data_IF_778292380607
#
_entry.id   IF_778292380607
#
_cell.length_a   1.000
_cell.length_b   1.000
_cell.length_c   1.000
_cell.angle_alpha   90.00
_cell.angle_beta   90.00
_cell.angle_gamma   90.00
#
_symmetry.space_group_name_H-M   'P 1'
#
loop_
_entity.id
_entity.type
_entity.pdbx_description
1 polymer ?
#
# COMPACT_ATOMS: atom_id res chain seq x y z
N UNK A 1 9.25 -11.94 5.43
CA UNK A 1 8.64 -11.02 4.01
C UNK A 1 7.55 -11.26 4.09
N UNK A 2 6.40 -10.59 3.18
CA UNK A 2 5.20 -10.87 2.88
C UNK A 2 4.89 -10.52 1.39
N UNK A 3 4.13 -10.90 0.35
CA UNK A 3 3.89 -10.29 -0.79
C UNK A 3 3.78 -9.03 -0.98
N UNK A 4 2.84 -8.30 -0.14
CA UNK A 4 2.69 -6.93 0.44
C UNK A 4 3.51 -6.78 1.88
N UNK A 5 4.73 -6.08 1.71
CA UNK A 5 5.30 -6.07 2.61
C UNK A 5 5.05 -4.87 3.61
N UNK A 6 5.09 -5.06 4.99
CA UNK A 6 4.94 -3.87 5.66
C UNK A 6 5.99 -3.80 6.78
N UNK A 7 7.18 -3.00 6.45
CA UNK A 7 8.43 -2.65 7.19
C UNK A 7 8.36 -2.05 8.37
N UNK A 8 7.40 -0.86 8.53
CA UNK A 8 6.81 -0.18 9.31
C UNK A 8 6.21 -0.56 10.57
N UNK A 9 6.00 -2.14 10.51
CA UNK A 9 5.55 -2.76 11.57
C UNK A 9 6.55 -3.84 12.45
N UNK A 10 7.29 -3.66 11.84
CA UNK A 10 9.04 -4.38 12.15
C UNK A 10 9.31 -3.64 13.42
N UNK A 11 9.66 -4.51 14.40
CA UNK A 11 10.25 -4.11 15.69
C UNK A 11 11.53 -3.12 15.41
N UNK A 12 11.52 -1.75 15.92
CA UNK A 12 12.63 -1.35 16.01
C UNK A 12 14.03 -1.41 16.51
N UNK A 13 13.82 -2.57 17.65
CA UNK A 13 15.05 -2.79 17.95
C UNK A 13 15.01 -4.71 18.18
N UNK A 14 14.22 -4.96 16.79
CA UNK A 14 14.66 -6.11 16.41
C UNK A 14 16.20 -6.42 15.98
N UNK A 15 16.12 -8.16 16.17
CA UNK A 15 17.86 -8.73 15.55
C UNK A 15 17.37 -9.26 14.13
N UNK A 16 18.39 -8.58 13.06
CA UNK A 16 17.97 -9.05 11.90
C UNK A 16 19.20 -10.13 10.93
N UNK A 17 19.25 -10.63 10.35
CA UNK A 17 20.01 -11.29 9.80
C UNK A 17 20.57 -10.28 7.89
N UNK A 18 19.74 -9.43 7.92
CA UNK A 18 20.44 -8.72 7.02
C UNK A 18 19.60 -7.11 7.33
N UNK A 19 20.57 -5.98 7.32
CA UNK A 19 20.06 -4.73 7.46
C UNK A 19 18.65 -4.36 6.74
N UNK A 20 18.33 -4.60 5.87
CA UNK A 20 16.99 -4.73 5.34
C UNK A 20 15.80 -5.13 5.57
N UNK A 21 15.87 -6.19 6.91
CA UNK A 21 14.90 -6.83 6.76
C UNK A 21 14.23 -5.95 8.43
N UNK A 22 14.70 -5.04 8.81
CA UNK A 22 14.34 -4.45 9.80
C UNK A 22 12.80 -3.06 9.53
N UNK A 23 12.87 -2.39 10.59
CA UNK A 23 12.18 -1.26 10.56
C UNK A 23 12.35 -0.28 9.59
N UNK A 24 11.39 0.11 8.73
CA UNK A 24 11.68 0.97 7.48
C UNK A 24 10.30 1.84 6.90
N UNK A 25 10.34 3.12 6.98
CA UNK A 25 9.73 3.42 5.88
C UNK A 25 9.41 3.30 4.38
N UNK A 26 9.32 2.09 4.73
CA UNK A 26 9.00 1.21 3.18
C UNK A 26 8.15 0.23 2.81
N UNK A 27 7.54 -0.54 2.18
CA UNK A 27 6.27 -1.39 1.96
C UNK A 27 5.81 -1.42 0.67
N UNK A 28 4.98 -2.16 0.14
CA UNK A 28 4.02 -2.20 -0.96
C UNK A 28 3.18 -0.76 -0.98
N UNK A 29 2.74 -0.19 -1.90
CA UNK A 29 1.88 1.02 -1.88
C UNK A 29 0.92 0.86 -2.87
N UNK A 30 0.66 0.09 -3.62
CA UNK A 30 -0.48 -0.36 -4.43
C UNK A 30 -0.76 -1.81 -4.35
N UNK A 31 -1.99 -2.18 -5.49
CA UNK A 31 -1.85 -3.06 -6.08
C UNK A 31 -2.79 -2.87 -7.00
N UNK A 32 -2.55 -3.45 -9.12
CA UNK A 32 -3.00 -3.00 -9.68
C UNK A 32 -2.89 -4.02 -10.55
N UNK A 33 -4.04 -4.84 -10.59
CA UNK A 33 -4.44 -6.36 -11.30
C UNK A 33 -5.61 -6.04 -12.64
N UNK A 34 -5.07 -6.62 -13.63
CA UNK A 34 -5.73 -6.52 -15.00
C UNK A 34 -6.59 -8.20 -15.03
N UNK A 35 -7.27 -8.56 -15.93
CA UNK A 35 -7.84 -9.57 -16.85
C UNK A 35 -8.13 -9.32 -18.05
N UNK A 36 -8.51 -10.70 -19.06
CA UNK A 36 -8.64 -10.13 -20.00
C UNK A 36 -10.09 -9.68 -20.21
N UNK A 37 -11.38 -9.36 -19.49
CA UNK A 37 -12.24 -8.61 -19.83
C UNK A 37 -11.83 -7.24 -19.30
N UNK A 38 -11.14 -6.68 -18.37
CA UNK A 38 -10.83 -5.00 -17.72
C UNK A 38 -9.48 -4.79 -19.13
N UNK A 39 -8.54 -5.47 -19.37
CA UNK A 39 -7.92 -4.84 -20.81
C UNK A 39 -8.51 -5.14 -21.77
N UNK A 40 -9.05 -5.39 -22.49
CA UNK A 40 -10.38 -5.26 -23.48
C UNK A 40 -11.13 -3.82 -23.47
N UNK A 41 -11.01 -3.05 -22.23
CA UNK A 41 -11.51 -2.15 -22.04
C UNK A 41 -10.67 -1.04 -21.69
N UNK A 42 -9.06 -1.37 -21.42
CA UNK A 42 -8.43 -0.86 -20.73
C UNK A 42 -8.58 -0.45 -19.43
N UNK A 43 -9.08 -1.30 -18.91
CA UNK A 43 -9.52 -0.33 -17.20
C UNK A 43 -8.46 -1.98 -16.70
N UNK A 44 -8.34 -1.66 -14.93
CA UNK A 44 -7.34 -2.12 -14.44
C UNK A 44 -8.30 -1.88 -13.09
N UNK A 45 -8.50 -2.98 -11.99
CA UNK A 45 -8.38 -3.31 -10.56
C UNK A 45 -7.23 -2.26 -9.65
N UNK A 46 -7.52 -1.42 -9.00
CA UNK A 46 -6.43 -0.32 -7.89
C UNK A 46 -6.98 -0.52 -6.43
N UNK A 47 -5.91 -0.94 -5.70
CA UNK A 47 -5.78 -0.71 -4.16
C UNK A 47 -5.11 0.32 -4.25
N UNK A 48 -5.47 1.41 -3.24
CA UNK A 48 -3.70 2.50 -2.67
C UNK A 48 -3.63 1.82 -1.04
N UNK A 49 -1.99 2.52 -1.35
CA UNK A 49 -1.96 2.64 0.05
C UNK A 49 -1.25 1.03 0.74
N UNK A 50 -0.40 0.82 1.71
CA UNK A 50 -0.31 -0.42 2.35
C UNK A 50 -1.07 -1.27 2.64
N UNK A 51 -1.39 -2.51 2.41
CA UNK A 51 -2.09 -3.54 3.44
C UNK A 51 -2.54 -3.33 4.60
N UNK A 52 -3.79 -3.51 4.44
CA UNK A 52 -4.62 -4.15 5.75
C UNK A 52 -5.68 -5.26 5.76
N UNK A 53 -5.90 -5.43 6.85
CA UNK A 53 -6.57 -6.72 6.96
C UNK A 53 -5.72 -7.70 6.53
N UNK A 54 -6.60 -9.16 5.14
CA UNK A 54 -6.11 -10.16 5.11
C UNK A 54 -5.65 -10.86 5.91
N UNK A 55 -5.12 -12.40 5.36
CA UNK A 55 -4.72 -13.35 6.74
C UNK A 55 -4.16 -13.03 8.01
N UNK A 56 -3.08 -11.83 7.71
CA UNK A 56 -2.31 -11.25 8.64
C UNK A 56 -3.35 -10.61 10.17
N UNK A 57 -4.43 -10.07 9.59
CA UNK A 57 -5.04 -8.91 10.04
C UNK A 57 -4.35 -7.77 10.56
N UNK A 58 -3.66 -7.42 9.38
CA UNK A 58 -2.78 -6.01 9.92
C UNK A 58 -3.89 -4.86 10.26
N UNK A 59 -3.42 -3.50 10.71
CA UNK A 59 -3.73 -2.39 10.77
C UNK A 59 -3.67 -1.32 9.89
N UNK A 60 -4.36 -0.60 9.69
CA UNK A 60 -4.48 0.32 8.25
C UNK A 60 -3.07 1.09 8.55
N UNK A 61 -1.98 1.73 7.91
CA UNK A 61 -0.69 2.24 7.90
C UNK A 61 -1.58 4.15 8.48
N UNK A 62 -1.89 4.77 9.37
CA UNK A 62 -1.40 6.31 9.55
C UNK A 62 -0.12 6.42 10.00
N UNK A 63 0.06 8.14 9.36
CA UNK A 63 0.95 9.08 9.59
C UNK A 63 1.16 9.58 11.47
N UNK A 64 -0.39 9.60 12.01
CA UNK A 64 -0.31 9.74 13.62
C UNK A 64 0.20 8.91 14.48
N UNK A 65 0.02 7.19 13.91
CA UNK A 65 0.49 6.48 14.95
C UNK A 65 1.79 5.57 14.23
N UNK A 66 2.57 6.27 14.14
CA UNK A 66 3.67 5.90 13.75
C UNK A 66 5.28 6.74 14.42
N UNK A 67 6.17 5.94 14.30
CA UNK A 67 7.32 6.43 14.57
C UNK A 67 7.86 6.89 13.22
N UNK A 68 7.77 7.11 12.11
CA UNK A 68 8.75 7.32 11.03
C UNK A 68 8.49 9.37 11.07
N UNK A 69 9.02 10.02 11.27
CA UNK A 69 9.01 11.23 10.75
C UNK A 69 9.90 11.39 9.52
N UNK A 70 9.26 11.23 8.63
CA UNK A 70 8.78 11.99 7.28
C UNK A 70 7.62 13.18 6.78
N UNK A 71 8.60 13.94 5.83
CA UNK A 71 7.60 14.77 5.23
C UNK A 71 6.05 14.22 4.27
N UNK A 72 5.17 14.31 4.54
CA UNK A 72 4.20 13.57 3.45
C UNK A 72 3.42 14.81 3.31
N UNK A 73 3.27 15.82 2.80
CA UNK A 73 2.15 16.91 2.59
C UNK A 73 1.18 16.02 1.59
N UNK A 74 0.05 16.56 1.34
CA UNK A 74 -0.87 15.85 0.58
C UNK A 74 -1.57 14.59 0.37
N UNK A 75 -0.86 13.99 1.66
CA UNK A 75 -0.85 12.89 1.55
C UNK A 75 -2.41 12.63 2.66
N UNK A 76 -3.13 11.28 2.43
CA UNK A 76 -4.13 11.42 4.07
C UNK A 76 -3.22 10.73 4.93
N UNK A 77 -4.21 11.12 6.01
CA UNK A 77 -3.43 10.50 7.18
C UNK A 77 -3.68 9.17 7.56
N UNK A 78 -4.34 8.03 7.34
CA UNK A 78 -5.29 7.42 7.38
C UNK A 78 -4.77 6.06 5.94
N UNK A 79 -4.17 5.36 5.34
CA UNK A 79 -4.05 4.71 4.33
C UNK A 79 -5.29 3.68 4.22
N UNK A 80 -6.47 3.74 4.25
CA UNK A 80 -8.01 2.88 4.63
C UNK A 80 -8.34 2.62 3.33
N UNK A 81 -7.91 2.68 1.86
CA UNK A 81 -8.46 3.03 0.80
C UNK A 81 -9.23 1.20 0.40
N UNK A 82 -10.27 1.29 0.03
CA UNK A 82 -11.09 -0.09 -0.67
C UNK A 82 -10.81 -0.12 -2.35
N UNK A 83 -10.78 -1.18 -3.12
CA UNK A 83 -10.26 -1.45 -4.36
C UNK A 83 -11.75 -0.56 -5.18
N UNK A 84 -11.42 -0.19 -6.37
CA UNK A 84 -12.31 0.34 -7.02
C UNK A 84 -11.79 -0.47 -8.86
N UNK A 85 -12.42 0.03 -9.90
CA UNK A 85 -11.83 -0.16 -10.87
C UNK A 85 -11.51 1.50 -12.12
N UNK A 86 -10.59 1.43 -12.35
CA UNK A 86 -10.29 2.64 -13.21
C UNK A 86 -11.08 2.35 -14.07
N UNK A 87 -11.66 3.77 -14.64
CA UNK A 87 -12.00 4.03 -15.52
C UNK A 87 -11.62 5.15 -16.53
N UNK A 88 -11.22 5.14 -18.13
CA UNK A 88 -11.05 6.28 -18.52
C UNK A 88 -12.29 7.24 -19.35
N UNK A 89 -11.85 8.46 -18.53
CA UNK A 89 -12.50 9.88 -18.45
C UNK A 89 -11.70 10.13 -19.65
N UNK A 90 -12.01 10.23 -21.53
CA UNK A 90 -11.80 10.84 -22.30
C UNK A 90 -12.97 11.28 -22.76
N UNK A 91 -13.33 12.50 -22.59
CA UNK A 91 -14.12 13.51 -23.35
C UNK A 91 -13.76 13.67 -24.34
N UNK A 92 -14.58 12.80 -25.70
CA UNK A 92 -13.97 13.09 -27.05
C UNK A 92 -14.55 14.17 -27.19
N UNK A 93 -13.61 15.30 -28.08
CA UNK A 93 -14.09 16.52 -28.63
C UNK A 93 -14.20 15.79 -29.90
#
# INVERSE_FOLDING_TARGET
>A
GGISTRSDLNPLNGTWELPDMGFKNEGTIDYKGTNYKLFNKFQFEVIGGPIYGGPSNLPPFSWKNTTIDALHFGQPIIWKFKNFTIEWQTELK
#
